data_IF_342969857452
#
_entry.id   IF_342969857452
#
_cell.length_a   1.000
_cell.length_b   1.000
_cell.length_c   1.000
_cell.angle_alpha   90.00
_cell.angle_beta   90.00
_cell.angle_gamma   90.00
#
_symmetry.space_group_name_H-M   'P 1'
#
loop_
_entity.id
_entity.type
_entity.pdbx_description
1 polymer ?
#
# COMPACT_ATOMS: atom_id res chain seq x y z
N UNK A 1 2.50 3.39 -2.67
CA UNK A 1 3.30 4.15 -2.00
C UNK A 1 4.11 5.69 -2.43
N UNK A 2 4.16 6.78 -1.55
CA UNK A 2 4.81 8.00 -2.65
C UNK A 2 5.90 7.60 -2.00
N UNK A 3 6.64 8.37 -3.67
CA UNK A 3 8.14 8.14 -3.71
C UNK A 3 8.77 8.38 -2.92
N UNK A 4 8.66 9.79 -2.15
CA UNK A 4 9.13 10.39 -0.70
C UNK A 4 9.24 9.45 0.68
N UNK A 5 8.27 8.97 0.71
CA UNK A 5 8.13 7.25 1.87
C UNK A 5 9.19 6.58 1.36
N UNK A 6 9.27 5.78 -0.48
CA UNK A 6 10.26 5.33 -0.26
C UNK A 6 11.37 5.35 -0.32
N UNK A 7 12.01 6.84 -0.85
CA UNK A 7 13.18 6.98 -0.49
C UNK A 7 13.95 7.52 0.96
N UNK A 8 12.83 7.55 1.76
CA UNK A 8 13.24 7.73 3.58
C UNK A 8 13.41 6.55 4.13
N UNK A 9 12.32 5.58 3.96
CA UNK A 9 12.83 4.09 3.94
C UNK A 9 13.98 3.39 3.28
N UNK A 10 14.46 3.91 2.43
CA UNK A 10 15.82 2.95 1.60
C UNK A 10 15.54 0.95 1.88
N UNK A 11 14.49 1.15 1.43
CA UNK A 11 14.24 -0.61 1.54
C UNK A 11 14.47 -1.42 0.01
N UNK A 12 14.87 -1.17 -0.79
CA UNK A 12 16.00 -1.93 -1.95
C UNK A 12 15.28 -0.68 -3.25
N UNK A 13 15.03 -1.55 -4.39
CA UNK A 13 15.19 -1.04 -5.68
C UNK A 13 13.73 -0.99 -6.53
N UNK A 14 13.29 0.27 -6.54
CA UNK A 14 11.80 0.07 -7.18
C UNK A 14 12.15 -0.81 -9.02
N UNK A 15 11.21 -1.62 -9.32
CA UNK A 15 11.29 -2.23 -10.55
C UNK A 15 10.56 -1.75 -11.61
N UNK A 16 10.83 -1.07 -12.51
CA UNK A 16 9.70 -0.11 -13.90
C UNK A 16 8.71 -1.21 -13.80
N UNK A 17 7.52 -0.54 -14.25
CA UNK A 17 6.10 -1.33 -14.74
C UNK A 17 5.92 -0.05 -15.51
N UNK A 18 4.63 -1.00 -16.47
CA UNK A 18 3.84 -0.46 -17.41
C UNK A 18 2.24 -0.08 -16.68
N UNK A 19 2.08 -0.56 -15.98
CA UNK A 19 0.99 -0.09 -15.15
C UNK A 19 0.72 1.38 -15.29
N UNK A 20 -0.76 1.65 -15.55
CA UNK A 20 -1.17 3.31 -15.71
C UNK A 20 -2.39 2.96 -14.65
N UNK A 21 -2.32 4.15 -13.83
CA UNK A 21 -3.71 3.94 -12.61
C UNK A 21 -4.85 5.11 -13.15
N UNK A 22 -5.72 4.90 -13.08
CA UNK A 22 -6.83 5.79 -13.15
C UNK A 22 -7.45 5.99 -11.52
N UNK A 23 -7.31 7.32 -10.83
CA UNK A 23 -7.52 8.16 -9.93
C UNK A 23 -9.13 8.04 -9.78
N UNK A 24 -9.69 8.14 -8.42
CA UNK A 24 -11.25 8.61 -8.30
C UNK A 24 -11.77 10.20 -9.00
N UNK A 25 -10.92 10.61 -9.27
CA UNK A 25 -11.40 11.97 -10.24
C UNK A 25 -10.73 11.77 -11.73
N UNK A 26 -10.47 10.37 -12.12
CA UNK A 26 -11.31 10.14 -13.55
C UNK A 26 -9.30 10.76 -13.97
N UNK A 27 -8.66 11.01 -13.37
CA UNK A 27 -7.17 11.51 -13.89
C UNK A 27 -6.20 9.97 -14.17
N UNK A 28 -5.51 10.38 -14.95
CA UNK A 28 -5.01 9.15 -15.00
C UNK A 28 -3.05 9.56 -14.40
N UNK A 29 -2.48 8.56 -13.96
CA UNK A 29 -1.08 8.50 -13.41
C UNK A 29 -0.49 7.57 -13.66
N UNK A 30 1.13 7.76 -13.94
CA UNK A 30 1.97 6.33 -14.13
C UNK A 30 2.54 6.23 -12.78
N UNK A 31 3.16 4.68 -12.48
CA UNK A 31 3.48 4.56 -11.38
C UNK A 31 5.41 4.86 -11.85
N UNK A 32 6.08 5.00 -11.17
CA UNK A 32 7.55 4.77 -10.84
C UNK A 32 7.91 3.09 -11.37
N UNK A 33 7.14 2.49 -10.63
CA UNK A 33 7.27 1.32 -10.15
C UNK A 33 6.41 0.47 -9.33
N UNK A 34 7.03 -0.89 -8.98
CA UNK A 34 6.64 -1.43 -8.18
C UNK A 34 7.63 -2.20 -7.34
N UNK A 35 7.68 -1.60 -5.77
CA UNK A 35 8.50 -2.79 -5.09
C UNK A 35 7.92 -3.97 -4.42
N UNK A 36 8.56 -5.35 -4.74
CA UNK A 36 7.75 -6.44 -3.81
C UNK A 36 8.45 -7.19 -2.59
N UNK A 37 7.43 -7.56 -1.99
CA UNK A 37 7.92 -7.80 -0.25
C UNK A 37 8.21 -7.53 0.54
N UNK A 38 7.55 -5.91 0.68
CA UNK A 38 7.76 -5.00 1.80
C UNK A 38 7.34 -5.91 3.09
N UNK A 39 7.96 -5.59 3.97
CA UNK A 39 7.37 -6.20 5.40
C UNK A 39 6.63 -5.15 6.13
N UNK A 40 5.57 -4.94 5.88
CA UNK A 40 4.74 -4.04 6.52
C UNK A 40 4.25 -4.45 8.28
N UNK A 41 4.91 -3.72 9.03
CA UNK A 41 4.09 -4.62 10.51
C UNK A 41 2.29 -3.37 10.78
N UNK A 42 1.10 -4.09 10.78
CA UNK A 42 -0.04 -3.95 11.31
C UNK A 42 -0.15 -4.38 13.03
N UNK A 43 -0.58 -3.24 13.34
CA UNK A 43 -0.47 -3.80 15.43
C UNK A 43 0.74 -4.74 15.50
N UNK A 44 0.61 -6.19 15.83
CA UNK A 44 1.74 -7.25 16.13
C UNK A 44 2.16 -7.92 15.39
N UNK A 45 1.32 -7.50 13.89
CA UNK A 45 1.40 -9.04 12.95
C UNK A 45 2.38 -8.07 12.06
N UNK A 46 3.31 -8.65 11.32
CA UNK A 46 4.11 -8.85 10.42
C UNK A 46 3.80 -9.36 8.72
N UNK A 47 3.29 -8.50 7.41
CA UNK A 47 3.00 -8.79 6.78
C UNK A 47 3.60 -8.50 5.45
N UNK A 48 4.32 -9.06 4.01
CA UNK A 48 5.05 -8.72 2.69
C UNK A 48 3.78 -8.02 1.91
N UNK A 49 4.07 -7.49 1.74
CA UNK A 49 3.48 -6.72 0.64
C UNK A 49 4.04 -5.64 -0.41
N UNK A 50 3.21 -6.19 -1.76
CA UNK A 50 3.92 -4.90 -2.53
C UNK A 50 3.12 -3.91 -2.85
N UNK A 51 3.92 -2.81 -3.32
CA UNK A 51 3.35 -1.52 -3.50
C UNK A 51 3.90 -0.66 -5.10
N UNK A 52 3.11 -0.18 -5.99
CA UNK A 52 2.92 0.29 -6.47
C UNK A 52 3.68 1.63 -6.06
N UNK A 53 4.50 2.51 -6.19
CA UNK A 53 5.18 4.16 -5.94
C UNK A 53 4.82 4.80 -7.16
N UNK A 54 4.88 6.12 -6.77
CA UNK A 54 3.81 7.07 -7.50
C UNK A 54 4.80 8.06 -6.67
N UNK A 55 5.36 8.87 -7.82
CA UNK A 55 5.39 10.46 -7.70
C UNK A 55 4.54 11.15 -7.48
N UNK A 56 4.43 11.73 -6.39
CA UNK A 56 2.74 12.35 -6.35
C UNK A 56 3.17 13.45 -5.45
N UNK A 57 2.60 14.78 -5.58
CA UNK A 57 2.26 15.68 -3.93
C UNK A 57 2.34 15.56 -2.89
N UNK A 58 3.63 15.38 -2.24
CA UNK A 58 3.45 14.91 -0.82
C UNK A 58 1.81 15.64 -0.35
N UNK A 59 1.17 15.14 0.19
CA UNK A 59 -0.10 15.36 0.97
C UNK A 59 0.69 15.08 2.21
N UNK A 60 -0.17 16.42 3.20
CA UNK A 60 0.42 16.30 4.81
C UNK A 60 0.18 15.03 5.36
N UNK A 61 -0.78 14.17 5.43
CA UNK A 61 -0.75 13.26 5.92
C UNK A 61 0.13 11.73 5.68
N UNK A 62 0.83 11.63 4.76
CA UNK A 62 1.74 10.79 3.96
C UNK A 62 1.21 9.31 4.17
N UNK A 63 0.04 9.06 3.19
CA UNK A 63 -0.59 8.10 3.67
C UNK A 63 -0.40 6.71 2.79
N UNK A 64 -0.29 5.92 3.13
CA UNK A 64 0.02 4.27 2.48
C UNK A 64 -1.41 3.73 2.44
N UNK A 65 -1.80 3.47 1.07
CA UNK A 65 -2.93 2.35 0.57
C UNK A 65 -3.11 1.49 0.52
N UNK A 66 -3.46 0.82 1.20
CA UNK A 66 -3.38 -0.89 1.38
C UNK A 66 -4.92 -1.14 0.27
N UNK A 67 -4.31 -2.17 -0.98
CA UNK A 67 -5.64 -2.04 -1.86
C UNK A 67 -5.96 -3.12 -1.55
N UNK A 68 -7.36 -3.80 -2.34
CA UNK A 68 -8.01 -4.72 -2.13
C UNK A 68 -7.53 -6.11 -1.94
N UNK A 69 -6.65 -6.45 -2.73
CA UNK A 69 -5.94 -8.12 -2.99
C UNK A 69 -4.80 -8.02 -1.45
N UNK A 70 -4.24 -7.04 -1.08
CA UNK A 70 -3.76 -7.20 0.52
C UNK A 70 -5.20 -7.71 1.58
N UNK A 71 -6.05 -6.46 1.59
CA UNK A 71 -7.50 -7.16 2.14
C UNK A 71 -7.84 -8.40 1.91
N UNK A 72 -8.66 -8.86 0.89
CA UNK A 72 -8.20 -10.20 0.44
C UNK A 72 -7.74 -11.56 1.11
N UNK A 73 -6.22 -11.20 0.63
CA UNK A 73 -5.07 -12.20 0.90
C UNK A 73 -5.53 -12.55 2.49
N UNK A 74 -5.37 -11.16 3.27
CA UNK A 74 -5.90 -11.78 4.36
C UNK A 74 -6.67 -11.35 5.26
N UNK A 75 -7.56 -11.15 4.63
CA UNK A 75 -9.19 -11.78 5.30
C UNK A 75 -9.60 -10.70 5.66
N UNK A 76 -9.15 -9.79 5.69
CA UNK A 76 -9.32 -7.98 6.36
C UNK A 76 -11.12 -8.09 6.73
N UNK A 77 -11.53 -7.97 7.91
CA UNK A 77 -12.73 -7.11 8.01
C UNK A 77 -12.87 -6.15 7.91
N UNK A 78 -13.79 -5.46 7.73
CA UNK A 78 -13.35 -3.74 7.99
C UNK A 78 -14.90 -3.21 8.31
N UNK A 79 -14.95 -2.50 9.29
CA UNK A 79 -16.76 -1.78 10.16
C UNK A 79 -16.30 -0.59 10.18
N UNK A 80 -16.93 -0.07 8.74
CA UNK A 80 -16.79 1.20 8.76
C UNK A 80 -17.65 2.16 9.39
N UNK A 81 -18.49 1.58 10.14
CA UNK A 81 -19.02 2.43 11.20
C UNK A 81 -17.82 2.58 12.07
N UNK A 82 -17.57 1.88 13.06
CA UNK A 82 -16.85 2.22 14.04
C UNK A 82 -14.85 2.44 13.61
N UNK A 83 -14.76 2.43 12.65
CA UNK A 83 -13.41 2.34 11.58
C UNK A 83 -12.80 1.85 12.16
N UNK A 84 -12.77 0.34 12.20
CA UNK A 84 -11.73 -0.14 12.60
C UNK A 84 -11.59 -1.67 11.58
N UNK A 85 -10.17 -2.04 11.11
CA UNK A 85 -9.96 -2.75 10.46
C UNK A 85 -9.58 -4.09 11.79
N UNK A 86 -10.00 -5.52 11.36
CA UNK A 86 -10.07 -6.37 11.99
C UNK A 86 -9.30 -7.60 11.11
N UNK A 87 -7.99 -7.85 11.22
CA UNK A 87 -7.30 -9.04 10.85
C UNK A 87 -7.30 -10.53 11.15
N UNK A 88 -7.55 -11.47 10.68
CA UNK A 88 -8.04 -12.66 11.04
C UNK A 88 -6.50 -13.50 10.65
N UNK A 89 -5.49 -13.82 11.82
CA UNK A 89 -4.60 -14.35 11.40
C UNK A 89 -4.49 -15.54 12.00
N UNK A 90 -4.10 -16.87 11.12
CA UNK A 90 -4.72 -17.94 11.40
C UNK A 90 -3.26 -18.34 11.84
N UNK A 91 -3.79 -17.94 13.69
CA UNK A 91 -3.23 -19.35 14.57
C UNK A 91 -3.62 -18.68 16.00
N UNK A 92 -4.87 -18.33 16.06
CA UNK A 92 -5.97 -18.00 17.17
C UNK A 92 -7.02 -18.18 16.98
#
# INVERSE_FOLDING_TARGET
MPLSIFKILDIGEVQPTSITLQLADRSFTYPIGVIENVLIKIDKFIFPVDFIVLDMKEDREKSLILGRPFLVTQKVMIDVQKGELIMRVQDQ
#
